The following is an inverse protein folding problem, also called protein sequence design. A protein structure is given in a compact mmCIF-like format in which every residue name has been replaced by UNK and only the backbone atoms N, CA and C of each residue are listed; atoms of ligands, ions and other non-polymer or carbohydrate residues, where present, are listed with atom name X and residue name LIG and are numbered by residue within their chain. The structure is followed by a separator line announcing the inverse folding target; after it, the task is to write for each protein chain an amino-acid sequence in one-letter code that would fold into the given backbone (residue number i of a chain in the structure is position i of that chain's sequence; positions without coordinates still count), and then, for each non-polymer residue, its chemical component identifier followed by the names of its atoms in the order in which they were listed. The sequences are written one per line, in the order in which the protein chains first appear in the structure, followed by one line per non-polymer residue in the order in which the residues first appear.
data_IF_288043593233
#
_entry.id   IF_288043593233
#
_cell.length_a   1.000
_cell.length_b   1.000
_cell.length_c   1.000
_cell.angle_alpha   90.00
_cell.angle_beta   90.00
_cell.angle_gamma   90.00
#
_symmetry.space_group_name_H-M   'P 1'
#
loop_
_entity.id
_entity.type
_entity.pdbx_description
1 polymer ?
#
# COMPACT_ATOMS: atom_id res chain seq x y z
N UNK A 1 -54.58 -28.72 -18.10
CA UNK A 1 -53.34 -27.95 -17.36
C UNK A 1 -52.30 -27.98 -18.31
N UNK A 2 -51.84 -27.07 -18.91
CA UNK A 2 -51.16 -26.69 -19.98
C UNK A 2 -49.08 -26.44 -19.42
N UNK A 3 -48.57 -27.70 -19.18
CA UNK A 3 -47.45 -27.48 -17.95
C UNK A 3 -45.64 -27.43 -19.40
N UNK A 4 -46.15 -27.32 -20.45
CA UNK A 4 -45.56 -26.49 -21.77
C UNK A 4 -45.23 -25.38 -21.36
N UNK A 5 -46.40 -24.30 -21.75
CA UNK A 5 -46.02 -23.04 -21.71
C UNK A 5 -45.08 -22.13 -20.31
N UNK A 6 -45.19 -23.18 -19.15
CA UNK A 6 -44.46 -22.44 -17.81
C UNK A 6 -43.35 -22.76 -18.28
N UNK A 7 -42.78 -23.77 -18.69
CA UNK A 7 -41.28 -24.25 -19.23
C UNK A 7 -40.24 -23.62 -19.84
N UNK A 8 -41.05 -22.69 -20.80
CA UNK A 8 -40.09 -21.95 -21.94
C UNK A 8 -40.15 -20.89 -21.59
N UNK A 9 -41.20 -19.85 -20.00
CA UNK A 9 -40.27 -18.55 -19.59
C UNK A 9 -39.40 -19.19 -18.92
N UNK A 10 -38.96 -19.93 -18.19
CA UNK A 10 -37.92 -19.73 -16.95
C UNK A 10 -37.00 -19.96 -17.70
N UNK A 11 -36.90 -20.56 -18.68
CA UNK A 11 -35.34 -21.19 -19.35
C UNK A 11 -34.53 -19.33 -20.08
N UNK A 12 -35.93 -18.76 -20.04
CA UNK A 12 -35.54 -17.60 -20.88
C UNK A 12 -34.88 -16.10 -19.85
N UNK A 13 -36.01 -16.49 -18.60
CA UNK A 13 -35.11 -15.55 -17.74
C UNK A 13 -34.12 -15.83 -16.76
N UNK A 14 -33.65 -17.15 -16.92
CA UNK A 14 -32.06 -17.45 -16.04
C UNK A 14 -31.40 -17.08 -16.86
N UNK A 15 -31.48 -16.74 -18.25
CA UNK A 15 -30.34 -16.47 -19.25
C UNK A 15 -30.30 -15.60 -19.12
N UNK A 16 -31.25 -14.26 -18.88
CA UNK A 16 -31.06 -12.93 -18.73
C UNK A 16 -29.94 -12.83 -17.31
N UNK A 17 -30.48 -13.40 -16.27
CA UNK A 17 -30.06 -13.46 -14.90
C UNK A 17 -28.30 -14.29 -14.90
N UNK A 18 -27.75 -14.96 -15.87
CA UNK A 18 -26.47 -15.33 -16.18
C UNK A 18 -25.76 -13.98 -17.10
N UNK A 19 -26.61 -13.59 -17.87
CA UNK A 19 -25.66 -12.15 -18.98
C UNK A 19 -24.95 -11.06 -17.68
N UNK A 20 -26.33 -10.98 -16.89
CA UNK A 20 -26.16 -9.75 -15.79
C UNK A 20 -24.90 -10.28 -14.99
N UNK A 21 -24.74 -11.01 -14.42
CA UNK A 21 -23.53 -11.48 -13.56
C UNK A 21 -22.23 -11.68 -14.20
N UNK A 22 -21.99 -11.96 -16.02
CA UNK A 22 -21.10 -12.01 -16.60
C UNK A 22 -20.59 -10.60 -16.50
N UNK A 23 -21.63 -9.79 -16.56
CA UNK A 23 -21.33 -8.52 -16.95
C UNK A 23 -20.26 -7.48 -15.72
N UNK A 24 -20.60 -8.10 -14.60
CA UNK A 24 -20.35 -7.57 -13.64
C UNK A 24 -18.50 -8.04 -12.91
N UNK A 25 -18.08 -8.80 -14.23
CA UNK A 25 -16.66 -9.54 -13.61
C UNK A 25 -15.69 -9.37 -14.75
N UNK A 26 -15.81 -8.45 -15.34
CA UNK A 26 -14.99 -7.34 -16.35
C UNK A 26 -14.33 -6.38 -16.23
N UNK A 27 -13.65 -7.06 -14.86
CA UNK A 27 -12.86 -6.11 -15.01
C UNK A 27 -11.53 -6.09 -15.58
N UNK A 28 -10.97 -5.45 -16.52
CA UNK A 28 -9.85 -5.18 -17.23
C UNK A 28 -8.62 -5.57 -16.67
N UNK A 29 -8.38 -7.04 -15.91
CA UNK A 29 -6.77 -7.14 -15.42
C UNK A 29 -5.42 -6.47 -16.84
N UNK A 30 -5.43 -5.43 -15.80
CA UNK A 30 -3.88 -4.60 -16.37
C UNK A 30 -2.75 -5.78 -16.31
N UNK A 31 -2.79 -6.29 -17.38
CA UNK A 31 -1.11 -6.91 -17.64
C UNK A 31 -0.18 -6.15 -17.18
N UNK A 32 0.31 -6.36 -15.89
CA UNK A 32 1.64 -5.76 -15.65
C UNK A 32 2.66 -6.53 -16.52
N UNK A 33 3.63 -5.86 -17.56
CA UNK A 33 4.80 -6.09 -18.64
C UNK A 33 5.65 -6.99 -17.49
N UNK A 34 6.19 -8.16 -17.98
CA UNK A 34 7.15 -8.88 -17.20
C UNK A 34 7.89 -7.74 -16.75
N UNK A 35 8.65 -7.61 -14.95
CA UNK A 35 9.30 -6.50 -13.90
C UNK A 35 10.83 -6.83 -15.25
N UNK A 36 10.74 -5.60 -15.98
CA UNK A 36 12.22 -5.36 -16.44
C UNK A 36 13.18 -5.51 -15.21
N UNK A 37 14.71 -6.19 -15.51
CA UNK A 37 15.62 -6.17 -14.35
C UNK A 37 16.25 -4.80 -14.04
N UNK A 38 16.13 -3.90 -15.20
CA UNK A 38 16.10 -2.09 -15.34
C UNK A 38 15.64 -1.72 -14.24
N UNK A 39 14.38 -2.12 -14.02
CA UNK A 39 13.12 -1.30 -13.28
C UNK A 39 13.74 -1.36 -12.16
N UNK A 40 14.28 -0.44 -11.41
CA UNK A 40 14.76 -0.19 -9.86
C UNK A 40 13.01 0.02 -8.93
N UNK A 41 13.37 -0.99 -8.07
CA UNK A 41 11.84 -0.96 -7.06
C UNK A 41 11.85 0.64 -6.56
N UNK A 42 11.89 1.80 -7.31
CA UNK A 42 11.57 2.60 -6.46
C UNK A 42 10.16 3.72 -6.80
N UNK A 43 9.85 3.85 -5.66
CA UNK A 43 8.66 4.73 -6.11
C UNK A 43 8.61 5.82 -6.94
N UNK A 44 7.79 6.66 -8.08
CA UNK A 44 8.07 7.41 -8.72
C UNK A 44 6.45 7.98 -8.65
N UNK A 45 7.00 9.63 -9.09
CA UNK A 45 5.41 10.46 -9.14
C UNK A 45 4.41 10.09 -10.54
N UNK A 46 3.74 10.19 -10.99
CA UNK A 46 2.83 9.79 -12.16
C UNK A 46 1.46 10.96 -11.52
N UNK A 47 1.80 12.43 -12.45
CA UNK A 47 0.75 13.72 -11.99
C UNK A 47 1.06 13.42 -10.62
N UNK A 48 -0.42 13.41 -9.83
CA UNK A 48 -1.03 13.85 -8.38
C UNK A 48 -0.92 12.00 -7.45
N UNK A 49 0.03 11.21 -7.79
CA UNK A 49 -0.19 9.65 -7.97
C UNK A 49 1.31 9.17 -7.63
N UNK A 50 1.30 8.68 -6.54
CA UNK A 50 2.57 7.69 -6.39
C UNK A 50 2.32 6.08 -7.54
N UNK A 51 3.64 5.71 -8.00
CA UNK A 51 3.48 4.49 -8.39
C UNK A 51 4.72 3.66 -8.21
N UNK A 52 4.36 2.33 -8.09
CA UNK A 52 5.56 1.76 -8.24
C UNK A 52 5.59 0.38 -9.12
N UNK A 53 6.63 0.35 -10.14
CA UNK A 53 6.29 -0.95 -11.06
C UNK A 53 5.03 -0.95 -12.28
N UNK A 54 5.20 0.73 -12.47
CA UNK A 54 3.72 0.82 -13.33
C UNK A 54 2.39 0.91 -12.43
N UNK A 55 2.42 0.45 -11.36
CA UNK A 55 0.99 0.21 -10.25
C UNK A 55 0.97 1.53 -9.33
N UNK A 56 -0.66 2.06 -9.45
CA UNK A 56 -0.64 3.10 -8.18
C UNK A 56 -0.38 2.03 -7.18
N UNK A 57 0.35 3.16 -6.31
CA UNK A 57 1.11 3.11 -4.83
C UNK A 57 0.48 4.06 -3.39
N UNK A 58 -0.57 3.27 -2.94
CA UNK A 58 -1.60 4.31 -2.26
C UNK A 58 -0.45 4.48 -0.78
N UNK A 59 -0.06 5.30 -0.16
CA UNK A 59 0.88 5.38 1.08
C UNK A 59 -0.56 5.19 2.14
N UNK A 60 -0.02 4.10 2.99
CA UNK A 60 -0.39 3.58 4.44
C UNK A 60 0.49 3.96 5.18
N UNK A 61 0.96 4.35 6.49
CA UNK A 61 1.96 4.67 7.10
C UNK A 61 1.90 5.09 8.20
N UNK A 62 2.84 4.44 8.70
CA UNK A 62 2.95 5.03 10.25
C UNK A 62 4.22 6.10 10.56
N UNK A 63 4.63 6.56 11.74
CA UNK A 63 5.61 7.60 12.11
C UNK A 63 6.27 6.84 13.38
N UNK A 64 7.51 6.35 13.02
CA UNK A 64 8.50 5.66 14.73
C UNK A 64 9.44 6.98 15.07
N UNK A 65 9.19 7.25 15.97
CA UNK A 65 10.87 8.28 16.10
C UNK A 65 12.01 7.31 16.88
N UNK A 66 12.08 5.78 17.12
CA UNK A 66 13.32 5.29 17.73
C UNK A 66 13.54 4.62 16.58
N UNK A 67 13.60 3.99 15.30
CA UNK A 67 14.10 3.71 14.75
C UNK A 67 15.61 3.60 14.79
N UNK A 68 16.32 4.72 15.00
CA UNK A 68 17.73 4.80 14.88
C UNK A 68 18.79 4.94 15.73
N UNK A 69 17.39 4.81 17.35
CA UNK A 69 18.13 4.15 18.25
C UNK A 69 17.53 2.61 19.26
N UNK A 70 16.58 2.23 18.43
CA UNK A 70 16.61 0.78 18.94
C UNK A 70 17.69 -0.42 18.58
N UNK A 71 17.68 -1.51 19.59
CA UNK A 71 18.78 -2.44 18.53
C UNK A 71 17.78 -2.83 17.42
N UNK A 72 18.96 -3.94 16.67
CA UNK A 72 18.46 -4.56 15.50
C UNK A 72 17.09 -5.00 16.00
N UNK A 73 17.08 -6.20 16.93
CA UNK A 73 15.73 -7.25 17.22
C UNK A 73 14.37 -5.73 17.40
N UNK A 74 14.58 -4.67 18.19
CA UNK A 74 12.92 -3.76 18.24
C UNK A 74 13.26 -3.55 17.05
N UNK A 75 13.83 -2.70 16.25
CA UNK A 75 13.60 -2.08 14.94
C UNK A 75 12.90 -3.53 14.05
N UNK A 76 13.43 -4.87 13.95
CA UNK A 76 12.86 -5.51 13.12
C UNK A 76 11.29 -5.67 13.72
N UNK A 77 11.05 -5.90 15.09
CA UNK A 77 10.09 -6.05 15.76
C UNK A 77 8.77 -5.08 15.27
N UNK A 78 9.32 -3.71 14.97
CA UNK A 78 8.70 -2.56 14.82
C UNK A 78 8.18 -2.81 13.33
N UNK A 79 9.36 -3.48 12.55
CA UNK A 79 8.60 -3.28 10.87
C UNK A 79 8.30 -4.71 10.74
N UNK A 80 8.09 -5.56 11.56
CA UNK A 80 6.74 -6.78 11.63
C UNK A 80 5.34 -6.02 11.56
N UNK A 81 5.38 -5.52 13.04
CA UNK A 81 4.05 -4.77 13.80
C UNK A 81 3.38 -4.05 12.39
N UNK A 82 4.26 -3.08 11.89
CA UNK A 82 3.90 -1.96 10.58
C UNK A 82 3.57 -3.00 9.57
N UNK A 83 4.66 -3.95 8.78
CA UNK A 83 3.66 -5.34 8.01
C UNK A 83 2.59 -5.58 8.49
N UNK A 84 1.86 -6.00 9.91
CA UNK A 84 0.65 -6.68 10.51
C UNK A 84 -0.26 -5.78 10.41
N UNK A 85 -0.18 -4.36 10.41
CA UNK A 85 -1.06 -3.39 10.28
C UNK A 85 -1.48 -2.74 8.87
N UNK A 86 -0.24 -3.47 7.81
CA UNK A 86 -0.50 -3.39 6.79
C UNK A 86 0.00 -1.84 6.01
N UNK A 87 1.02 -1.20 6.85
CA UNK A 87 1.41 -0.32 6.50
C UNK A 87 2.08 -0.26 5.36
N UNK A 88 3.03 0.39 4.61
CA UNK A 88 3.74 0.08 3.49
C UNK A 88 5.11 1.49 3.79
N UNK A 89 4.60 2.12 4.39
CA UNK A 89 5.71 3.33 4.76
C UNK A 89 6.22 3.67 5.80
N UNK A 90 7.24 3.66 6.66
CA UNK A 90 7.86 3.95 7.90
C UNK A 90 8.59 5.41 7.83
N UNK A 91 7.97 6.29 8.33
CA UNK A 91 8.30 7.75 8.35
C UNK A 91 9.65 7.53 9.98
N UNK A 92 10.52 8.23 9.64
CA UNK A 92 11.49 8.00 11.21
C UNK A 92 12.27 9.50 10.95
N UNK A 93 13.16 9.91 12.10
CA UNK A 93 14.12 11.05 12.17
C UNK A 93 15.24 10.62 12.12
N UNK A 94 15.88 11.00 10.99
CA UNK A 94 17.45 10.24 10.48
C UNK A 94 18.32 10.73 11.98
N UNK A 95 18.10 11.60 12.69
CA UNK A 95 19.01 12.32 13.64
C UNK A 95 18.33 12.40 14.79
N UNK A 96 18.75 12.11 15.91
CA UNK A 96 18.30 12.77 17.61
C UNK A 96 19.06 14.08 17.28
N UNK A 97 18.36 15.13 18.18
CA UNK A 97 18.91 16.32 18.70
C UNK A 97 19.88 15.78 19.94
N UNK A 98 21.30 15.73 19.75
CA UNK A 98 22.36 16.11 20.40
C UNK A 98 22.49 16.89 21.20
N UNK A 99 23.01 16.73 22.41
CA UNK A 99 23.04 18.21 23.24
C UNK A 99 22.96 17.43 25.13
N UNK A 100 23.43 18.00 25.78
CA UNK A 100 23.67 17.97 27.19
C UNK A 100 22.55 18.79 28.08
N UNK A 101 22.06 17.84 28.87
CA UNK A 101 20.66 18.71 29.62
C UNK A 101 21.34 19.58 30.50
N UNK A 102 22.23 19.89 31.11
CA UNK A 102 23.17 20.81 32.04
C UNK A 102 23.79 21.83 30.64
N UNK A 103 23.79 21.80 29.97
CA UNK A 103 24.19 22.70 28.55
C UNK A 103 25.87 22.48 28.37
N UNK A 104 26.31 21.32 28.72
CA UNK A 104 27.80 21.45 28.46
C UNK A 104 28.06 20.87 26.96
N UNK A 105 27.40 20.29 26.35
CA UNK A 105 27.28 20.01 24.69
C UNK A 105 26.48 20.98 24.24
N UNK A 106 26.39 21.89 23.31
CA UNK A 106 25.54 22.42 22.82
C UNK A 106 24.96 22.00 21.45
N UNK A 107 23.20 22.06 21.85
CA UNK A 107 22.19 21.62 21.14
C UNK A 107 22.33 21.75 19.86
N UNK A 108 21.96 20.60 18.83
CA UNK A 108 22.27 20.93 17.61
C UNK A 108 21.02 21.65 17.13
N UNK A 109 20.06 22.22 17.97
CA UNK A 109 19.21 23.02 17.44
C UNK A 109 19.76 24.51 17.74
N UNK A 110 20.43 25.13 18.26
CA UNK A 110 21.22 26.60 18.27
C UNK A 110 22.21 26.58 17.41
N UNK A 111 22.58 25.82 17.06
CA UNK A 111 23.96 25.56 16.08
C UNK A 111 23.20 25.73 14.24
N UNK A 112 22.02 25.82 14.41
CA UNK A 112 21.22 25.61 13.31
C UNK A 112 20.96 27.21 12.60
N UNK A 113 20.89 28.12 13.73
CA UNK A 113 20.04 29.27 13.50
C UNK A 113 21.11 30.50 13.57
#
# INVERSE_FOLDING_TARGET
MNVDWQRTRYGLRNAWWFALLLAFISVPALASTPNDPSATSFIKTSGTNFTLNGRLFFVTGVNNHYLTYGSHYEVTRVLDDAVAMGANVVRVFHKPVIGSLDGSVPNDLELAA
#
